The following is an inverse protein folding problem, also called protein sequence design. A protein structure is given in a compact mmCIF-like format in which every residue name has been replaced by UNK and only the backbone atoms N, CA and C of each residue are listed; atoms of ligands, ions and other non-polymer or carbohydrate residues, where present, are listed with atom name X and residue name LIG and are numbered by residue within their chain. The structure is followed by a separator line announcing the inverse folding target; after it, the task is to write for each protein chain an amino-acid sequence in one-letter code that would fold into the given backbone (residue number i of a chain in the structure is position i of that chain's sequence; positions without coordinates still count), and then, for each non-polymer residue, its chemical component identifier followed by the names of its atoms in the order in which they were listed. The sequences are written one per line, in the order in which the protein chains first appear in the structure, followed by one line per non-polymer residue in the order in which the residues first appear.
data_IF_839994417139
#
_entry.id   IF_839994417139
#
_cell.length_a   1.000
_cell.length_b   1.000
_cell.length_c   1.000
_cell.angle_alpha   90.00
_cell.angle_beta   90.00
_cell.angle_gamma   90.00
#
_symmetry.space_group_name_H-M   'P 1'
#
loop_
_entity.id
_entity.type
_entity.pdbx_description
1 polymer ?
#
# COMPACT_ATOMS: atom_id res chain seq x y z
N UNK A 1 -31.92 -1.27 -11.48
CA UNK A 1 -30.43 -1.57 -10.57
C UNK A 1 -29.75 -2.13 -10.77
N UNK A 2 -28.55 -1.05 -10.14
CA UNK A 2 -27.45 -1.16 -10.88
C UNK A 2 -26.21 -1.31 -9.44
N UNK A 3 -25.36 -1.73 -9.74
CA UNK A 3 -24.53 -2.09 -8.19
C UNK A 3 -23.78 -1.04 -8.41
N UNK A 4 -23.75 0.05 -7.75
CA UNK A 4 -22.97 1.44 -6.89
C UNK A 4 -22.09 0.59 -6.43
N UNK A 5 -20.78 -0.57 -7.07
CA UNK A 5 -19.56 -0.41 -6.27
C UNK A 5 -18.89 0.38 -6.41
N UNK A 6 -19.17 1.86 -6.15
CA UNK A 6 -18.18 2.69 -6.81
C UNK A 6 -17.02 3.57 -5.17
N UNK A 7 -16.27 2.12 -4.56
CA UNK A 7 -16.02 2.50 -3.39
C UNK A 7 -14.52 1.25 -3.76
N UNK A 8 -13.71 1.97 -4.51
CA UNK A 8 -12.19 1.53 -4.16
C UNK A 8 -11.27 2.19 -5.08
N UNK A 9 -11.23 3.58 -3.66
CA UNK A 9 -9.90 4.38 -3.90
C UNK A 9 -8.84 3.25 -3.09
N UNK A 10 -9.26 2.56 -2.49
CA UNK A 10 -8.32 1.81 -1.36
C UNK A 10 -7.90 0.43 -2.44
N UNK A 11 -8.59 -0.03 -3.58
CA UNK A 11 -7.61 -1.39 -4.17
C UNK A 11 -7.04 -0.19 -5.20
N UNK A 12 -7.30 0.73 -5.86
CA UNK A 12 -6.12 1.29 -7.03
C UNK A 12 -4.74 1.82 -6.27
N UNK A 13 -5.45 2.21 -4.97
CA UNK A 13 -3.75 2.82 -4.48
C UNK A 13 -3.04 1.90 -3.65
N UNK A 14 -3.83 0.41 -3.18
CA UNK A 14 -3.02 -0.46 -2.67
C UNK A 14 -1.84 -1.30 -4.33
N UNK A 15 -2.83 -1.48 -5.36
CA UNK A 15 -2.10 -1.72 -6.47
C UNK A 15 -1.21 -1.01 -6.82
N UNK A 16 -0.95 0.44 -6.92
CA UNK A 16 0.02 1.38 -6.99
C UNK A 16 1.25 0.77 -5.77
N UNK A 17 0.61 0.95 -5.25
CA UNK A 17 1.86 0.60 -4.09
C UNK A 17 2.47 -0.39 -4.03
N UNK A 18 1.85 -1.34 -4.26
CA UNK A 18 2.72 -3.10 -4.38
C UNK A 18 3.63 -2.91 -6.22
N UNK A 19 3.06 -2.15 -6.86
CA UNK A 19 3.22 -2.04 -8.28
C UNK A 19 4.47 -1.13 -7.96
N UNK A 20 4.57 -0.36 -7.77
CA UNK A 20 5.83 0.91 -7.23
C UNK A 20 6.82 -0.48 -6.50
N UNK A 21 6.57 -1.20 -5.32
CA UNK A 21 7.39 -2.11 -4.60
C UNK A 21 8.13 -3.34 -5.57
N UNK A 22 7.29 -3.51 -6.46
CA UNK A 22 7.72 -4.76 -7.51
C UNK A 22 8.89 -4.13 -8.42
N UNK A 23 8.78 -3.18 -9.22
CA UNK A 23 9.24 -2.32 -9.84
C UNK A 23 10.56 -1.92 -9.21
N UNK A 24 10.75 -1.46 -8.28
CA UNK A 24 12.10 -1.45 -7.52
C UNK A 24 12.67 -2.51 -6.51
N UNK A 25 11.77 -3.92 -6.91
CA UNK A 25 12.67 -5.15 -6.57
C UNK A 25 12.47 -5.63 -5.63
N UNK A 26 11.12 -4.94 -4.57
CA UNK A 26 10.65 -5.62 -3.56
C UNK A 26 9.71 -7.12 -3.61
N UNK A 27 9.69 -8.01 -2.61
CA UNK A 27 8.62 -9.02 -3.24
C UNK A 27 7.21 -8.35 -2.02
N UNK A 28 6.48 -8.09 -3.31
CA UNK A 28 5.33 -8.12 -2.65
C UNK A 28 4.41 -9.15 -1.96
N UNK A 29 4.34 -9.44 -0.87
CA UNK A 29 3.93 -10.41 -0.35
C UNK A 29 2.79 -9.98 0.43
N UNK A 30 1.80 -10.72 1.01
CA UNK A 30 0.65 -10.66 2.17
C UNK A 30 0.92 -9.29 3.38
N UNK A 31 1.83 -9.01 3.74
CA UNK A 31 2.17 -8.32 4.50
C UNK A 31 2.40 -6.75 3.44
N UNK A 32 3.19 -6.95 2.11
CA UNK A 32 2.78 -5.57 1.58
C UNK A 32 1.58 -5.49 1.04
N UNK A 33 0.67 -6.05 0.81
CA UNK A 33 -0.80 -5.99 0.74
C UNK A 33 -1.61 -5.36 1.74
N UNK A 34 -0.89 -5.73 2.77
CA UNK A 34 -1.66 -5.07 3.97
C UNK A 34 -0.99 -3.90 4.25
N UNK A 35 0.29 -3.48 4.59
CA UNK A 35 0.86 -2.15 4.85
C UNK A 35 0.24 -1.53 3.56
N UNK A 36 -0.05 -1.57 2.17
CA UNK A 36 -0.60 -1.04 1.43
C UNK A 36 -2.01 -0.75 1.76
N UNK A 37 -2.67 -1.94 2.23
CA UNK A 37 -4.03 -1.82 2.42
C UNK A 37 -4.25 -0.29 3.45
N UNK A 38 -3.35 -0.48 4.36
CA UNK A 38 -2.96 1.06 5.55
C UNK A 38 -3.02 2.29 5.16
N UNK A 39 -2.01 2.16 3.99
CA UNK A 39 -1.74 3.38 3.58
C UNK A 39 -2.91 4.32 2.97
N UNK A 40 -4.01 3.65 2.17
CA UNK A 40 -5.11 4.33 1.76
C UNK A 40 -6.02 4.08 3.01
N UNK A 41 -5.89 3.91 3.85
CA UNK A 41 -6.96 4.20 4.74
C UNK A 41 -7.01 5.25 6.25
N UNK A 42 -7.28 6.63 5.67
CA UNK A 42 -7.52 7.57 6.60
C UNK A 42 -7.03 7.41 8.30
N UNK A 43 -7.84 6.24 9.09
CA UNK A 43 -7.52 5.78 10.28
C UNK A 43 -6.19 5.64 10.64
N UNK A 44 -5.36 4.30 9.66
CA UNK A 44 -4.94 3.38 9.83
C UNK A 44 -3.03 3.99 8.78
N UNK A 45 -3.16 5.27 8.25
CA UNK A 45 -2.20 5.07 6.87
C UNK A 45 -0.97 5.67 7.94
N UNK A 46 -0.94 5.73 8.76
CA UNK A 46 0.86 5.70 9.97
C UNK A 46 0.85 4.43 10.20
N UNK A 47 0.44 3.39 9.67
CA UNK A 47 0.52 2.14 9.98
C UNK A 47 1.46 1.67 9.00
N UNK A 48 1.25 1.84 7.53
CA UNK A 48 1.38 1.67 6.21
C UNK A 48 3.32 1.54 6.15
N UNK A 49 4.09 2.68 6.76
CA UNK A 49 5.57 3.03 6.73
C UNK A 49 5.94 1.69 7.65
N UNK A 50 5.73 1.69 8.98
CA UNK A 50 6.49 0.71 10.01
C UNK A 50 5.85 -0.74 9.48
N UNK A 51 5.08 -0.85 8.94
CA UNK A 51 5.04 -2.51 8.47
C UNK A 51 5.90 -2.18 7.33
N UNK A 52 6.09 -1.71 6.49
CA UNK A 52 7.11 -1.52 5.29
C UNK A 52 8.19 -1.77 5.58
N UNK A 53 8.92 -0.63 6.22
CA UNK A 53 10.10 -1.05 7.12
C UNK A 53 10.33 -1.80 7.71
N UNK A 54 8.90 -2.81 8.73
CA UNK A 54 9.34 -3.76 9.56
C UNK A 54 10.07 -5.57 8.51
N UNK A 55 9.37 -5.20 7.13
CA UNK A 55 9.94 -6.46 5.99
C UNK A 55 10.59 -6.24 5.83
N UNK A 56 11.55 -5.28 6.01
CA UNK A 56 12.70 -4.72 4.78
C UNK A 56 12.59 -4.14 3.63
N UNK A 57 11.80 -3.14 3.70
CA UNK A 57 11.61 -1.78 2.68
C UNK A 57 12.35 -0.82 3.00
N UNK A 58 13.25 -0.45 2.37
CA UNK A 58 14.26 1.18 3.09
C UNK A 58 12.68 2.15 3.37
N UNK A 59 13.10 2.79 3.93
CA UNK A 59 12.58 4.07 4.67
C UNK A 59 12.05 5.05 3.83
N UNK A 60 12.77 5.37 2.80
CA UNK A 60 12.61 5.93 1.64
C UNK A 60 11.38 5.28 0.83
N UNK A 61 11.81 3.91 0.48
CA UNK A 61 10.72 3.15 -1.04
C UNK A 61 9.44 3.20 -0.24
N UNK A 62 9.44 2.71 1.42
CA UNK A 62 8.46 3.04 2.36
C UNK A 62 7.15 3.95 2.03
N UNK A 63 8.03 5.16 2.46
CA UNK A 63 7.03 6.39 2.36
C UNK A 63 6.75 6.38 0.55
N UNK A 64 7.63 6.80 -0.16
CA UNK A 64 7.03 6.28 -1.29
C UNK A 64 5.61 6.01 -1.38
N UNK A 65 5.80 4.32 -1.07
CA UNK A 65 4.32 3.42 -1.52
C UNK A 65 3.61 3.91 -0.67
N UNK A 66 3.21 4.47 0.71
CA UNK A 66 2.78 4.94 1.24
C UNK A 66 1.98 6.20 0.56
N UNK A 67 2.63 7.10 -0.13
CA UNK A 67 2.07 8.35 -0.85
C UNK A 67 1.47 7.58 -2.21
N UNK A 68 1.88 6.39 -2.63
CA UNK A 68 1.21 5.81 -3.63
C UNK A 68 -0.32 5.08 -3.03
N UNK A 69 -0.16 4.96 -2.05
CA UNK A 69 -1.36 4.54 -1.19
C UNK A 69 -2.77 5.25 -1.09
#
# INVERSE_FOLDING_TARGET
MAPVATAAPAQASQFDCQQYLLDVGYKVGAKTRQACSYGGSVTHAGLCYPILVSIGVKSLHATTACRLS
#
